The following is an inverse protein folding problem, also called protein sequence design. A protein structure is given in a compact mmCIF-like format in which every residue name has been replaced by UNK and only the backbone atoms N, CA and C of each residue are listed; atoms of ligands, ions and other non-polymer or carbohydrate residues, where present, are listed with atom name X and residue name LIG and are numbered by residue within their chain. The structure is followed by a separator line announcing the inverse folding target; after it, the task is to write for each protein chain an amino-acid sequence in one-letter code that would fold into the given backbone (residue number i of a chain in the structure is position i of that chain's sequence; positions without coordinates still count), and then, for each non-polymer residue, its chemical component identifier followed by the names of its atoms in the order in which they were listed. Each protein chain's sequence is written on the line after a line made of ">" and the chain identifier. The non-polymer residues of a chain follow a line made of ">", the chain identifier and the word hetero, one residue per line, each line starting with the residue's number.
data_IF_434039223747
#
_entry.id   IF_434039223747
#
_cell.length_a   1.000
_cell.length_b   1.000
_cell.length_c   1.000
_cell.angle_alpha   90.00
_cell.angle_beta   90.00
_cell.angle_gamma   90.00
#
_symmetry.space_group_name_H-M   'P 1'
#
loop_
_entity.id
_entity.type
_entity.pdbx_description
1 polymer ?
#
# COMPACT_ATOMS: atom_id res chain seq x y z
N UNK A 1 -8.67 18.11 10.21
CA UNK A 1 -7.64 17.42 11.06
C UNK A 1 -7.50 15.91 11.51
N UNK A 2 -8.13 16.15 12.77
CA UNK A 2 -8.53 14.89 13.48
C UNK A 2 -8.94 13.38 12.90
N UNK A 3 -9.87 13.83 11.98
CA UNK A 3 -10.96 12.91 11.41
C UNK A 3 -9.75 11.96 10.32
N UNK A 4 -8.81 12.86 9.36
CA UNK A 4 -7.61 12.13 8.55
C UNK A 4 -6.66 11.37 9.14
N UNK A 5 -6.59 12.16 10.48
CA UNK A 5 -5.20 11.06 11.39
C UNK A 5 -5.91 10.13 11.88
N UNK A 6 -7.07 10.03 12.27
CA UNK A 6 -8.00 9.13 13.05
C UNK A 6 -8.24 7.64 11.77
N UNK A 7 -8.59 8.27 10.45
CA UNK A 7 -8.71 7.66 9.29
C UNK A 7 -7.44 6.17 8.58
N UNK A 8 -6.06 7.88 8.79
CA UNK A 8 -4.72 7.10 8.49
C UNK A 8 -4.23 6.20 9.56
N UNK A 9 -4.71 6.45 10.85
CA UNK A 9 -4.34 5.32 12.38
C UNK A 9 -5.01 4.15 11.76
N UNK A 10 -5.92 4.10 11.16
CA UNK A 10 -7.07 2.95 11.37
C UNK A 10 -6.71 1.86 9.75
N UNK A 11 -6.34 2.65 8.68
CA UNK A 11 -5.94 2.23 7.80
C UNK A 11 -4.35 1.54 8.18
N UNK A 12 -3.43 1.96 8.96
CA UNK A 12 -2.36 1.52 9.50
C UNK A 12 -2.45 0.07 9.72
N UNK A 13 -3.30 0.36 11.22
CA UNK A 13 -3.37 -0.77 12.07
C UNK A 13 -3.75 -1.57 11.08
N UNK A 14 -4.86 -1.84 10.11
CA UNK A 14 -5.61 -2.21 9.10
C UNK A 14 -4.33 -3.32 8.46
N UNK A 15 -3.16 -2.27 8.17
CA UNK A 15 -2.18 -2.82 7.29
C UNK A 15 -1.40 -3.95 8.19
N UNK A 16 -1.04 -3.69 9.29
CA UNK A 16 -0.07 -4.07 10.33
C UNK A 16 -1.03 -5.38 10.80
N UNK A 17 -2.27 -5.45 11.08
CA UNK A 17 -3.24 -6.61 11.08
C UNK A 17 -2.84 -7.64 10.30
N UNK A 18 -2.56 -7.18 8.92
CA UNK A 18 -2.85 -8.01 7.69
C UNK A 18 -1.08 -8.94 7.45
N UNK A 19 -0.23 -7.65 7.54
CA UNK A 19 1.20 -8.35 8.00
C UNK A 19 1.02 -9.35 8.57
N UNK A 20 0.35 -9.46 9.82
CA UNK A 20 0.84 -9.83 11.00
C UNK A 20 0.31 -11.52 10.49
N UNK A 21 -0.99 -10.97 10.06
CA UNK A 21 -1.02 -12.35 9.13
C UNK A 21 -0.68 -13.16 8.20
N UNK A 22 0.44 -12.60 7.58
CA UNK A 22 1.34 -13.22 6.79
C UNK A 22 1.14 -12.47 5.54
N UNK A 23 0.48 -11.47 5.23
CA UNK A 23 0.55 -10.74 4.38
C UNK A 23 1.65 -10.23 3.60
N UNK A 24 2.42 -10.26 2.45
CA UNK A 24 3.49 -10.31 1.73
C UNK A 24 3.17 -9.19 0.62
N UNK A 25 4.74 -7.93 0.58
CA UNK A 25 4.33 -6.92 -0.94
C UNK A 25 4.35 -8.17 -1.95
N UNK A 26 4.60 -9.86 -2.07
CA UNK A 26 4.02 -10.74 -3.31
C UNK A 26 2.36 -11.06 -3.65
N UNK A 27 1.89 -10.58 -2.25
CA UNK A 27 0.16 -10.68 -2.26
C UNK A 27 -0.47 -9.81 -3.31
N UNK A 28 0.08 -8.35 -3.08
CA UNK A 28 -0.22 -7.48 -3.66
C UNK A 28 -0.03 -6.98 -5.36
N UNK A 29 -1.22 -8.09 -5.93
CA UNK A 29 -0.93 -8.07 -7.13
C UNK A 29 -2.41 -7.75 -7.65
N UNK A 30 -2.38 -7.21 -8.90
CA UNK A 30 -3.53 -7.04 -10.10
C UNK A 30 -4.30 -8.38 -10.75
N UNK A 31 -5.43 -8.70 -11.00
CA UNK A 31 -5.87 -9.79 -11.88
C UNK A 31 -5.14 -9.65 -13.29
N UNK A 32 -4.46 -10.57 -14.41
CA UNK A 32 -4.07 -10.70 -15.35
C UNK A 32 -5.24 -9.64 -16.16
N UNK A 33 -6.36 -9.95 -16.53
CA UNK A 33 -7.13 -8.98 -17.25
C UNK A 33 -6.87 -7.48 -17.30
N UNK A 34 -6.02 -6.94 -16.08
CA UNK A 34 -6.17 -5.63 -15.77
C UNK A 34 -4.81 -5.21 -16.52
N UNK A 35 -4.06 -6.33 -16.64
CA UNK A 35 -2.43 -6.15 -17.23
C UNK A 35 -2.52 -6.51 -18.68
N UNK A 36 -4.08 -6.54 -19.61
CA UNK A 36 -3.56 -6.62 -20.38
C UNK A 36 -4.18 -5.28 -21.48
N UNK A 37 -3.94 -5.19 -22.34
CA UNK A 37 -3.88 -3.53 -22.47
C UNK A 37 -5.10 -3.42 -23.62
N UNK A 38 -5.89 -2.62 -23.49
CA UNK A 38 -7.36 -2.77 -24.69
C UNK A 38 -7.28 -2.64 -25.75
N UNK A 39 -7.78 -3.42 -26.85
CA UNK A 39 -7.71 -3.94 -28.41
C UNK A 39 -8.22 -2.50 -29.07
N UNK A 40 -9.41 -1.90 -28.41
CA UNK A 40 -9.99 -0.60 -28.85
C UNK A 40 -9.93 0.63 -27.74
N UNK A 41 -10.13 1.90 -28.33
CA UNK A 41 -10.85 2.80 -27.46
C UNK A 41 -9.80 3.57 -26.94
N UNK A 42 -10.21 4.74 -26.38
CA UNK A 42 -9.59 5.99 -25.08
C UNK A 42 -7.95 5.89 -24.59
N UNK A 43 -8.00 4.10 -24.40
CA UNK A 43 -6.93 3.76 -23.43
C UNK A 43 -5.98 2.45 -24.87
N UNK A 44 -6.43 2.74 -25.30
CA UNK A 44 -6.15 1.35 -26.22
C UNK A 44 -4.26 1.64 -26.13
N UNK A 45 -4.19 0.04 -25.95
CA UNK A 45 -2.71 -0.48 -26.03
C UNK A 45 -2.09 0.32 -24.56
N UNK A 46 -2.55 1.14 -23.56
CA UNK A 46 -1.78 1.54 -22.51
C UNK A 46 -2.02 0.76 -22.01
N UNK A 47 -1.05 0.28 -20.72
CA UNK A 47 -1.10 -0.20 -19.54
C UNK A 47 -0.96 0.30 -18.49
N UNK A 48 -1.05 0.84 -17.09
CA UNK A 48 -0.53 1.50 -16.15
C UNK A 48 0.71 0.69 -15.54
N UNK A 49 1.92 1.54 -15.05
CA UNK A 49 3.10 0.83 -14.23
C UNK A 49 2.74 0.67 -13.15
N UNK A 50 2.62 -0.79 -13.11
CA UNK A 50 1.89 -0.98 -11.59
C UNK A 50 3.11 -0.70 -10.48
N UNK A 51 3.99 -1.32 -11.13
CA UNK A 51 5.39 -0.95 -10.06
C UNK A 51 6.04 0.35 -9.59
N UNK A 52 5.98 1.09 -10.35
CA UNK A 52 6.05 2.76 -10.05
C UNK A 52 4.17 2.70 -9.51
N UNK A 53 3.64 2.72 -9.96
CA UNK A 53 2.11 3.11 -8.66
C UNK A 53 2.54 2.32 -7.53
N UNK A 54 3.22 1.42 -7.34
CA UNK A 54 3.25 0.95 -5.99
C UNK A 54 4.22 1.51 -5.57
N UNK A 55 5.40 1.99 -6.00
CA UNK A 55 6.38 1.78 -5.37
C UNK A 55 6.13 3.72 -4.47
N UNK A 56 5.61 4.33 -5.47
CA UNK A 56 4.92 6.04 -5.27
C UNK A 56 3.74 5.83 -3.84
N UNK A 57 3.05 4.80 -4.22
CA UNK A 57 2.06 3.92 -2.54
C UNK A 57 2.46 3.84 -1.56
N UNK A 58 3.59 3.27 -1.18
CA UNK A 58 4.50 3.01 -0.25
C UNK A 58 5.03 4.29 0.40
N UNK A 59 5.96 5.10 -0.43
CA UNK A 59 6.53 6.09 -0.32
C UNK A 59 5.46 7.20 0.46
N UNK A 60 4.42 7.64 -0.17
CA UNK A 60 3.57 8.63 0.34
C UNK A 60 2.92 7.73 1.43
N UNK A 61 2.47 6.29 1.61
CA UNK A 61 2.17 5.87 3.00
C UNK A 61 2.93 5.81 3.92
N UNK A 62 4.59 6.20 3.99
CA UNK A 62 5.37 5.97 4.92
C UNK A 62 5.72 4.48 5.30
N UNK A 63 5.92 3.17 4.18
CA UNK A 63 5.71 2.17 4.24
C UNK A 63 7.61 1.63 3.91
N UNK A 64 7.81 0.39 4.40
CA UNK A 64 9.20 -0.26 3.58
C UNK A 64 8.85 -1.05 2.92
N UNK A 65 9.39 -0.70 1.77
CA UNK A 65 8.57 -1.62 0.13
C UNK A 65 9.60 -3.31 0.36
N UNK A 66 10.46 -3.53 1.10
CA UNK A 66 10.84 -4.81 1.82
C UNK A 66 10.08 -5.39 2.17
N UNK A 67 9.44 -5.07 3.38
CA UNK A 67 8.89 -5.63 4.41
C UNK A 67 7.61 -5.25 4.18
N UNK A 68 7.15 -4.32 3.47
CA UNK A 68 5.61 -3.90 3.72
C UNK A 68 4.86 -3.31 4.99
N UNK A 69 6.08 -3.16 6.12
CA UNK A 69 5.64 -2.78 7.48
C UNK A 69 4.96 -1.15 7.26
N UNK A 70 4.55 -0.54 7.67
CA UNK A 70 4.91 1.28 8.18
C UNK A 70 6.56 1.46 8.75
N UNK A 71 7.11 2.66 8.35
CA UNK A 71 8.17 2.83 9.29
C UNK A 71 8.23 3.49 10.57
N UNK A 72 8.93 3.15 11.45
CA UNK A 72 9.16 3.52 12.71
C UNK A 72 8.38 4.99 13.07
N UNK A 73 9.00 6.28 11.87
CA UNK A 73 8.28 7.63 12.53
C UNK A 73 7.38 7.28 11.90
N UNK A 74 6.57 6.76 11.12
CA UNK A 74 4.94 6.72 10.95
C UNK A 74 4.41 6.22 11.75
N UNK A 75 4.74 4.64 12.51
CA UNK A 75 4.09 4.57 13.72
C UNK A 75 3.84 5.20 15.26
N UNK A 76 5.10 6.09 15.02
CA UNK A 76 5.13 7.31 16.59
C UNK A 76 3.81 8.20 15.85
N UNK A 77 4.02 9.30 14.66
CA UNK A 77 3.07 9.93 14.11
C UNK A 77 1.60 9.23 14.58
N UNK A 78 1.25 7.90 14.00
CA UNK A 78 -0.11 7.80 14.25
C UNK A 78 -0.40 7.15 15.69
N UNK A 79 0.72 7.04 16.48
CA UNK A 79 0.25 6.30 17.74
C UNK A 79 0.40 4.89 18.29
N UNK A 80 0.96 4.52 16.73
CA UNK A 80 0.70 2.58 16.89
C UNK A 80 2.12 2.12 17.61
N UNK A 81 3.33 2.93 18.21
CA UNK A 81 4.20 2.37 18.60
C UNK A 81 4.24 1.06 19.41
N UNK A 82 3.12 1.35 20.30
CA UNK A 82 3.28 -0.35 20.62
C UNK A 82 3.15 -1.77 19.74
N UNK A 83 3.12 -1.91 18.45
CA UNK A 83 2.67 -3.04 17.89
C UNK A 83 4.66 -2.50 17.46
N UNK A 84 5.33 -4.13 17.80
CA UNK A 84 6.35 -4.42 17.39
C UNK A 84 6.47 -5.15 16.21
N UNK A 85 7.41 -5.23 15.52
CA UNK A 85 7.44 -5.95 13.68
C UNK A 85 7.69 -7.38 14.53
#
# INVERSE_FOLDING_TARGET
>A
DDLLRNGERAWNLKRLINLRLGLTHADEKMPKLLLEPLPDGGQEGHLPDIELLLNEYYAASGWDRQTGWPKEEKLAELGLEFIQQ
#
